data_IF_071912940789
#
_entry.id   IF_071912940789
#
_cell.length_a   1.000
_cell.length_b   1.000
_cell.length_c   1.000
_cell.angle_alpha   90.00
_cell.angle_beta   90.00
_cell.angle_gamma   90.00
#
_symmetry.space_group_name_H-M   'P 1'
#
loop_
_entity.id
_entity.type
_entity.pdbx_description
1 polymer ?
#
# COMPACT_ATOMS: atom_id res chain seq x y z
N UNK A 1 8.67 7.61 -10.93
CA UNK A 1 8.12 7.70 -9.78
C UNK A 1 8.28 6.14 -9.65
N UNK A 2 9.03 5.68 -8.24
CA UNK A 2 8.67 4.33 -8.16
C UNK A 2 8.25 3.79 -6.71
N UNK A 3 7.50 2.80 -7.10
CA UNK A 3 6.60 3.08 -6.07
C UNK A 3 6.64 1.40 -5.32
N UNK A 4 7.22 1.31 -3.54
CA UNK A 4 7.94 0.54 -3.29
C UNK A 4 8.28 -0.77 -4.03
N UNK A 5 9.77 -0.90 -3.79
CA UNK A 5 9.83 -2.02 -4.50
C UNK A 5 10.06 -3.03 -3.32
N UNK A 6 9.57 -2.87 -2.45
CA UNK A 6 9.43 -4.22 -1.09
C UNK A 6 8.05 -3.58 -0.31
N UNK A 7 6.56 -4.33 -0.83
CA UNK A 7 5.41 -3.96 -0.11
C UNK A 7 5.76 -4.94 0.55
N UNK A 8 5.50 -4.45 2.18
CA UNK A 8 5.04 -5.50 3.30
C UNK A 8 3.84 -6.24 3.77
N UNK A 9 3.19 -5.98 3.00
CA UNK A 9 1.81 -6.65 3.00
C UNK A 9 1.01 -6.40 1.36
N UNK A 10 0.36 -7.23 0.98
CA UNK A 10 -0.88 -6.67 0.00
C UNK A 10 -2.12 -7.47 -0.03
N UNK A 11 -3.32 -7.12 0.05
CA UNK A 11 -4.66 -6.79 0.86
C UNK A 11 -5.05 -6.94 -0.99
N UNK A 12 -5.96 -8.08 -1.25
CA UNK A 12 -6.86 -7.64 -2.74
C UNK A 12 -7.87 -7.57 -2.04
N UNK A 13 -8.55 -6.65 -2.61
CA UNK A 13 -9.93 -5.71 -2.82
C UNK A 13 -10.67 -6.38 -4.15
N UNK A 14 -11.74 -7.38 -3.54
CA UNK A 14 -12.67 -7.83 -4.86
C UNK A 14 -13.88 -7.01 -4.75
N UNK A 15 -12.74 -5.94 -6.08
CA UNK A 15 -14.10 -4.86 -6.88
C UNK A 15 -13.30 -5.52 -8.27
N UNK A 16 -14.27 -5.12 -9.16
CA UNK A 16 -14.10 -5.11 -10.78
C UNK A 16 -14.09 -3.77 -11.15
N UNK A 17 -12.60 -3.14 -11.93
CA UNK A 17 -11.41 -3.96 -12.12
C UNK A 17 -11.00 -4.62 -10.41
N UNK A 18 -10.17 -5.36 -10.30
CA UNK A 18 -9.38 -6.03 -9.08
C UNK A 18 -8.42 -4.57 -8.35
N UNK A 19 -9.05 -4.35 -7.26
CA UNK A 19 -7.59 -3.37 -6.81
C UNK A 19 -6.69 -4.08 -5.98
N UNK A 20 -5.43 -3.37 -5.74
CA UNK A 20 -4.72 -3.93 -5.07
C UNK A 20 -4.37 -2.75 -4.12
N UNK A 21 -4.01 -2.63 -2.41
CA UNK A 21 -3.80 -2.07 -1.65
C UNK A 21 -2.37 -2.56 -0.87
N UNK A 22 -1.54 -1.59 -1.54
CA UNK A 22 -0.13 -1.92 -1.18
C UNK A 22 0.11 -1.19 0.49
N UNK A 23 0.27 -1.02 1.34
CA UNK A 23 0.87 -0.88 2.44
C UNK A 23 2.54 -1.00 3.04
N UNK A 24 2.68 0.60 2.74
CA UNK A 24 4.91 0.39 2.80
C UNK A 24 5.26 1.59 3.94
N UNK A 25 6.86 1.68 3.64
CA UNK A 25 7.08 2.86 4.29
C UNK A 25 7.83 3.77 3.21
N UNK A 26 7.73 5.24 2.90
CA UNK A 26 8.58 5.79 1.99
C UNK A 26 10.33 5.64 2.48
N UNK A 27 11.04 6.25 1.38
CA UNK A 27 12.37 6.86 1.66
C UNK A 27 12.33 7.51 2.95
N UNK A 28 11.80 8.70 2.92
CA UNK A 28 11.65 9.38 4.27
C UNK A 28 11.02 9.06 5.60
N UNK A 29 10.69 7.56 5.85
CA UNK A 29 10.09 7.29 7.06
C UNK A 29 8.76 7.23 7.01
N UNK A 30 7.51 7.50 6.08
CA UNK A 30 6.63 8.18 6.42
C UNK A 30 5.85 7.03 5.85
N UNK A 31 4.98 6.36 6.43
CA UNK A 31 3.63 5.47 6.66
C UNK A 31 3.28 5.64 4.82
N UNK A 32 2.99 4.81 4.02
CA UNK A 32 2.15 5.31 2.96
C UNK A 32 0.93 4.06 2.83
N UNK A 33 0.07 4.28 2.43
CA UNK A 33 -1.25 3.47 1.40
C UNK A 33 -1.08 3.63 0.05
N UNK A 34 -1.18 2.89 -0.67
CA UNK A 34 -1.17 2.92 -2.35
C UNK A 34 -2.08 2.07 -3.05
N UNK A 35 -2.92 2.20 -3.55
CA UNK A 35 -4.10 1.18 -4.30
C UNK A 35 -3.74 1.89 -5.43
N UNK A 36 -3.52 0.38 -6.11
CA UNK A 36 -2.96 0.22 -7.68
C UNK A 36 -4.17 -0.61 -8.05
N UNK A 37 -4.62 -0.55 -9.48
CA UNK A 37 -5.64 -1.33 -10.64
C UNK A 37 -4.79 -2.31 -11.38
N UNK A 38 -4.95 -3.66 -11.49
CA UNK A 38 -5.21 -4.37 -12.48
C UNK A 38 -5.44 -3.67 -13.99
N UNK A 39 -4.94 -3.85 -14.75
CA UNK A 39 -5.39 -3.32 -16.26
C UNK A 39 -4.46 -4.34 -17.23
N UNK A 40 -5.20 -3.98 -18.35
CA UNK A 40 -4.70 -5.18 -19.16
C UNK A 40 -3.48 -4.42 -19.84
N UNK A 41 -3.13 -3.06 -19.64
CA UNK A 41 -1.40 -2.74 -19.78
C UNK A 41 -0.73 -2.82 -18.80
N UNK A 42 -0.90 -4.10 -17.81
CA UNK A 42 -0.31 -3.74 -16.46
C UNK A 42 -0.55 -2.89 -15.05
N UNK A 43 -0.13 -2.93 -14.18
CA UNK A 43 -0.64 -2.36 -12.87
C UNK A 43 -0.57 -0.45 -12.87
N UNK A 44 -2.01 -0.16 -12.82
CA UNK A 44 -1.69 1.17 -12.86
C UNK A 44 -2.09 2.02 -11.48
N UNK A 45 -1.32 2.97 -10.73
CA UNK A 45 -1.57 3.64 -9.49
C UNK A 45 -2.83 4.74 -9.41
N UNK A 46 -3.83 4.28 -9.17
CA UNK A 46 -4.97 5.03 -8.89
C UNK A 46 -4.82 5.76 -7.78
N UNK A 47 -3.97 5.94 -6.33
CA UNK A 47 -3.69 6.81 -5.27
C UNK A 47 -2.39 6.24 -4.63
N UNK A 48 -1.78 7.73 -4.16
CA UNK A 48 -0.85 7.50 -3.03
C UNK A 48 -1.05 8.06 -1.92
N UNK A 49 -1.30 8.09 -0.54
CA UNK A 49 -1.32 8.97 0.76
C UNK A 49 -0.58 8.23 1.70
N UNK A 50 -0.72 9.46 2.97
CA UNK A 50 -0.36 8.86 3.99
C UNK A 50 -0.96 7.94 4.27
N UNK A 51 -0.49 6.81 5.38
CA UNK A 51 -1.38 4.95 5.24
C UNK A 51 -2.09 6.37 6.81
N UNK A 52 -3.38 5.59 6.42
CA UNK A 52 -4.66 5.81 7.56
C UNK A 52 -4.11 5.13 8.95
N UNK A 53 -4.07 5.19 10.37
CA UNK A 53 -3.87 4.54 11.51
C UNK A 53 -4.45 3.35 11.73
N UNK A 54 -5.64 2.72 10.83
CA UNK A 54 -6.20 1.13 11.20
C UNK A 54 -5.68 0.48 10.04
N UNK A 55 -4.61 0.76 9.01
CA UNK A 55 -3.23 0.34 8.62
C UNK A 55 -1.95 0.21 9.12
N UNK A 56 -1.88 1.02 9.94
CA UNK A 56 -0.37 1.08 10.45
C UNK A 56 -0.34 0.08 11.63
N UNK A 57 -2.04 -0.21 12.31
CA UNK A 57 -1.97 -1.65 12.90
C UNK A 57 -1.59 -3.05 12.22
N UNK A 58 -1.39 -3.38 10.61
CA UNK A 58 -1.23 -4.14 9.51
C UNK A 58 -0.09 -4.32 9.33
N UNK A 59 0.75 -3.19 9.33
CA UNK A 59 2.01 -3.10 9.18
C UNK A 59 2.47 -4.04 10.43
N UNK A 60 2.31 -4.17 11.58
CA UNK A 60 2.71 -5.13 12.34
C UNK A 60 2.11 -5.35 13.50
N UNK A 61 2.76 -6.99 13.29
CA UNK A 61 2.64 -7.88 14.45
C UNK A 61 2.97 -7.16 15.76
N UNK A 62 3.52 -5.97 16.30
CA UNK A 62 3.87 -5.33 17.78
C UNK A 62 4.82 -4.87 17.86
N UNK A 63 5.62 -4.07 16.82
CA UNK A 63 6.89 -3.87 17.38
C UNK A 63 6.65 -1.25 16.96
N UNK A 64 6.03 -1.48 18.24
CA UNK A 64 6.44 -0.28 19.00
C UNK A 64 7.15 1.04 18.00
N UNK A 65 6.36 1.59 17.19
CA UNK A 65 7.64 3.06 16.96
C UNK A 65 7.30 3.89 17.80
N UNK A 66 7.53 4.27 18.80
CA UNK A 66 7.98 5.12 19.95
C UNK A 66 8.13 6.93 18.83
#
# INVERSE_FOLDING_TARGET
>A
MYVATHAIRELTLREDPLKVLYLGISPDGIPLEVVVVETSRGPALIHAMRMRTKYVKLMEGGRRWI
#
